data_IF_879855270810
#
_entry.id   IF_879855270810
#
_cell.length_a   1.000
_cell.length_b   1.000
_cell.length_c   1.000
_cell.angle_alpha   90.00
_cell.angle_beta   90.00
_cell.angle_gamma   90.00
#
_symmetry.space_group_name_H-M   'P 1'
#
loop_
_entity.id
_entity.type
_entity.pdbx_description
1 polymer ?
#
# COMPACT_ATOMS: atom_id res chain seq x y z
N UNK A 1 17.28 10.66 1.73
CA UNK A 1 16.76 9.86 3.07
C UNK A 1 15.56 10.24 3.23
N UNK A 2 14.70 9.43 2.89
CA UNK A 2 13.33 9.24 2.79
C UNK A 2 12.75 9.26 4.12
N UNK A 3 12.11 10.60 4.51
CA UNK A 3 11.17 10.58 5.91
C UNK A 3 9.68 11.19 5.79
N UNK A 4 9.05 11.31 7.11
CA UNK A 4 7.89 11.81 6.67
C UNK A 4 8.30 13.67 6.08
N UNK A 5 9.20 14.17 6.72
CA UNK A 5 9.65 15.43 6.39
C UNK A 5 9.52 15.94 5.06
N UNK A 6 10.29 14.61 4.62
CA UNK A 6 10.81 15.12 2.79
C UNK A 6 9.21 15.06 2.20
N UNK A 7 8.25 13.80 2.45
CA UNK A 7 7.22 13.56 1.86
C UNK A 7 6.21 14.89 2.09
N UNK A 8 5.90 15.15 3.53
CA UNK A 8 4.97 16.50 3.39
C UNK A 8 5.58 17.61 2.76
N UNK A 9 7.02 18.10 2.57
CA UNK A 9 7.16 19.17 1.85
C UNK A 9 6.97 18.56 0.58
N UNK A 10 7.05 17.89 0.09
CA UNK A 10 6.54 17.16 -1.15
C UNK A 10 5.34 17.41 -1.88
N UNK A 11 4.16 17.17 -1.43
CA UNK A 11 2.88 17.23 -1.30
C UNK A 11 2.36 18.41 -0.66
N UNK A 12 3.04 19.42 0.41
CA UNK A 12 2.39 20.97 0.46
C UNK A 12 3.17 21.71 -0.77
N UNK A 13 3.78 21.43 -1.49
CA UNK A 13 4.65 21.87 -2.51
C UNK A 13 4.36 21.55 -3.80
N UNK A 14 3.22 20.98 -4.00
CA UNK A 14 2.45 20.21 -5.37
C UNK A 14 3.38 21.08 -6.62
N UNK A 15 4.02 20.79 -7.30
CA UNK A 15 5.00 21.32 -8.59
C UNK A 15 5.00 20.52 -9.47
N UNK A 16 4.99 20.55 -10.79
CA UNK A 16 4.85 19.94 -12.09
C UNK A 16 6.19 18.49 -12.02
N UNK A 17 7.12 18.57 -11.44
CA UNK A 17 7.78 17.42 -10.77
C UNK A 17 7.59 16.64 -9.80
N UNK A 18 6.00 16.64 -9.44
CA UNK A 18 6.07 16.09 -8.17
C UNK A 18 5.88 14.19 -8.68
N UNK A 19 4.96 14.38 -10.10
CA UNK A 19 4.80 12.58 -10.21
C UNK A 19 6.68 12.01 -10.17
N UNK A 20 7.48 12.59 -10.27
CA UNK A 20 8.80 12.36 -10.93
C UNK A 20 9.24 12.13 -9.23
N UNK A 21 9.17 12.93 -8.90
CA UNK A 21 9.66 12.94 -7.17
C UNK A 21 8.98 11.55 -6.25
N UNK A 22 7.80 11.36 -6.75
CA UNK A 22 7.10 10.17 -6.24
C UNK A 22 7.47 8.57 -6.79
N UNK A 23 8.06 8.80 -7.68
CA UNK A 23 8.75 7.63 -8.73
C UNK A 23 9.85 7.71 -7.91
N UNK A 24 11.03 8.68 -7.95
CA UNK A 24 12.75 8.43 -6.99
C UNK A 24 12.08 8.26 -5.17
N UNK A 25 11.10 8.45 -5.26
CA UNK A 25 10.53 7.92 -3.71
C UNK A 25 10.51 6.29 -4.11
N UNK A 26 9.94 5.43 -4.98
CA UNK A 26 9.26 4.71 -5.01
C UNK A 26 10.78 3.61 -5.39
N UNK A 27 11.63 3.76 -6.08
CA UNK A 27 12.71 3.37 -6.59
C UNK A 27 13.82 3.54 -5.26
N UNK A 28 14.02 4.24 -4.63
CA UNK A 28 14.58 4.47 -3.26
C UNK A 28 13.84 3.11 -2.12
N UNK A 29 12.54 2.90 -2.34
CA UNK A 29 12.06 1.89 -1.33
C UNK A 29 12.34 0.52 -2.13
N UNK A 30 12.56 0.59 -3.28
CA UNK A 30 12.72 -0.74 -3.99
C UNK A 30 14.36 -1.41 -4.37
N UNK A 31 14.86 -0.21 -3.92
CA UNK A 31 16.51 -1.07 -4.30
C UNK A 31 17.48 -0.17 -3.25
N UNK A 32 17.04 1.02 -2.09
CA UNK A 32 17.76 1.83 -1.01
C UNK A 32 17.89 0.82 -0.14
N UNK A 33 18.98 0.80 0.66
CA UNK A 33 19.10 0.68 2.06
C UNK A 33 18.56 1.32 2.81
N UNK A 34 17.36 1.52 3.61
CA UNK A 34 16.90 2.33 4.18
C UNK A 34 16.64 2.09 5.98
N UNK A 35 16.39 2.84 6.79
CA UNK A 35 15.67 2.49 8.33
C UNK A 35 14.35 2.10 8.67
N UNK A 36 14.69 0.71 8.98
CA UNK A 36 13.07 0.01 8.93
C UNK A 36 12.20 0.98 9.73
N UNK A 37 12.77 1.72 10.98
CA UNK A 37 11.63 2.60 11.43
C UNK A 37 11.19 3.66 10.80
N UNK A 38 12.20 4.44 10.33
CA UNK A 38 11.95 5.09 9.28
C UNK A 38 10.69 5.11 8.17
N UNK A 39 10.96 3.86 7.39
CA UNK A 39 10.28 3.67 6.71
C UNK A 39 8.42 3.13 7.28
N UNK A 40 8.36 2.71 7.91
CA UNK A 40 7.47 2.57 8.98
C UNK A 40 6.72 3.66 8.86
N UNK A 41 7.24 4.87 9.65
CA UNK A 41 6.52 5.98 9.61
C UNK A 41 6.29 6.56 8.56
N UNK A 42 7.24 6.77 7.84
CA UNK A 42 6.58 6.73 6.40
C UNK A 42 5.22 6.23 5.60
N UNK A 43 5.72 4.91 5.79
CA UNK A 43 4.82 4.22 5.31
C UNK A 43 2.80 4.87 5.72
N UNK A 44 3.14 4.49 7.21
CA UNK A 44 2.59 5.42 7.97
C UNK A 44 1.26 6.34 7.22
N UNK A 45 2.16 7.95 7.39
CA UNK A 45 1.93 9.05 6.59
C UNK A 45 1.35 9.00 5.44
N UNK A 46 2.28 8.27 4.71
CA UNK A 46 2.01 8.01 3.23
C UNK A 46 0.56 7.64 3.27
N UNK A 47 0.19 6.35 3.82
CA UNK A 47 -1.30 5.67 3.41
C UNK A 47 -2.61 6.80 4.22
N UNK A 48 -2.20 7.79 5.05
CA UNK A 48 -2.54 8.74 5.60
C UNK A 48 -3.37 9.81 3.78
N UNK A 49 -2.21 10.22 3.20
CA UNK A 49 -2.20 11.14 2.49
C UNK A 49 -2.98 10.16 0.74
N UNK A 50 -2.37 8.73 0.86
CA UNK A 50 -2.81 8.23 -0.28
C UNK A 50 -4.30 8.11 -0.13
N UNK A 51 -4.80 7.91 0.95
CA UNK A 51 -6.66 7.89 1.33
C UNK A 51 -7.16 9.26 1.11
N UNK A 52 -6.61 10.35 1.87
CA UNK A 52 -7.16 11.67 1.46
C UNK A 52 -6.81 11.89 0.13
N UNK A 53 -5.93 11.77 -0.79
CA UNK A 53 -6.05 12.58 -2.41
C UNK A 53 -6.86 12.40 -2.80
N UNK A 54 -7.50 13.27 -3.84
CA UNK A 54 -8.71 13.67 -4.81
C UNK A 54 -8.08 13.29 -6.03
N UNK A 55 -7.05 13.68 -6.10
CA UNK A 55 -6.41 13.62 -7.86
C UNK A 55 -5.46 11.83 -7.89
N UNK A 56 -6.26 11.34 -8.68
CA UNK A 56 -6.04 10.08 -9.26
C UNK A 56 -4.65 9.35 -9.77
N UNK A 57 -4.05 10.22 -10.58
CA UNK A 57 -2.36 10.18 -10.68
C UNK A 57 -1.52 10.23 -9.59
N UNK A 58 -1.76 11.12 -8.36
CA UNK A 58 -1.25 11.13 -7.05
C UNK A 58 -1.51 10.44 -6.22
N UNK A 59 -2.87 10.09 -6.46
CA UNK A 59 -3.35 8.57 -5.65
C UNK A 59 -2.77 7.92 -6.00
N UNK A 60 -2.61 6.79 -7.10
CA UNK A 60 -1.91 5.98 -7.57
C UNK A 60 -0.40 6.14 -7.64
N UNK A 61 0.28 6.73 -7.53
CA UNK A 61 1.78 6.87 -7.19
C UNK A 61 1.69 6.47 -5.94
N UNK A 62 0.93 7.75 -5.21
CA UNK A 62 1.12 6.84 -3.60
C UNK A 62 0.87 5.38 -3.01
N UNK A 63 -0.45 4.80 -3.86
CA UNK A 63 -0.63 3.60 -3.74
C UNK A 63 0.34 2.78 -4.33
N UNK A 64 1.29 3.00 -5.41
CA UNK A 64 2.44 2.55 -5.68
C UNK A 64 3.85 2.48 -4.74
N UNK A 65 3.75 3.51 -3.92
CA UNK A 65 4.76 4.09 -2.95
C UNK A 65 4.91 2.77 -2.05
N UNK A 66 3.05 2.82 -1.38
CA UNK A 66 2.86 1.89 -0.39
C UNK A 66 3.14 0.27 -0.65
N UNK A 67 2.72 -0.11 -2.06
CA UNK A 67 3.24 -0.96 -2.57
C UNK A 67 4.38 -1.80 -2.12
N UNK A 68 5.60 -0.73 -3.19
CA UNK A 68 6.72 -0.43 -2.64
C UNK A 68 7.30 -1.31 -1.28
N UNK A 69 6.86 -0.10 -0.58
CA UNK A 69 7.10 -0.36 0.63
C UNK A 69 6.88 -1.65 1.67
N UNK A 70 5.63 -2.08 0.87
CA UNK A 70 5.27 -3.70 1.88
C UNK A 70 5.89 -4.52 1.20
N UNK A 71 6.27 -4.67 -0.18
CA UNK A 71 6.80 -5.63 -1.28
C UNK A 71 8.66 -5.60 -0.69
N UNK A 72 9.06 -4.54 -0.85
CA UNK A 72 10.49 -4.61 -1.05
C UNK A 72 11.33 -4.34 0.41
N UNK A 73 10.70 -3.78 1.70
CA UNK A 73 11.11 -2.98 2.23
C UNK A 73 10.94 -4.11 3.96
N UNK A 74 9.82 -4.81 3.78
CA UNK A 74 9.32 -5.94 4.62
C UNK A 74 7.99 -5.31 5.58
N UNK A 75 7.34 -3.84 5.81
CA UNK A 75 7.33 -3.48 6.86
C UNK A 75 5.61 -3.42 6.81
N UNK A 76 4.87 -4.72 6.20
CA UNK A 76 3.80 -4.95 6.12
C UNK A 76 2.95 -5.23 7.39
N UNK A 77 3.56 -6.16 7.78
CA UNK A 77 3.12 -6.69 9.73
C UNK A 77 3.41 -5.54 10.95
N UNK A 78 4.22 -4.46 10.13
CA UNK A 78 4.51 -3.33 11.31
C UNK A 78 3.43 -2.22 11.12
N UNK A 79 3.33 -2.16 10.07
CA UNK A 79 1.80 -0.81 10.03
C UNK A 79 0.37 -1.36 10.27
N UNK A 80 -0.34 0.02 10.68
CA UNK A 80 -1.73 -0.28 10.96
C UNK A 80 -2.43 0.14 10.09
N UNK A 81 -3.52 -0.96 9.14
CA UNK A 81 -3.89 -1.00 8.01
C UNK A 81 -5.39 -0.95 8.20
N UNK A 82 -6.31 -0.55 9.36
CA UNK A 82 -7.51 -0.17 9.77
C UNK A 82 -8.36 0.73 9.27
N UNK A 83 -7.42 2.08 8.59
CA UNK A 83 -7.90 3.01 7.84
C UNK A 83 -7.87 2.30 6.43
N UNK A 84 -7.09 1.67 5.68
CA UNK A 84 -7.11 1.25 4.33
C UNK A 84 -8.42 0.29 4.07
N UNK A 85 -8.12 -0.82 5.12
CA UNK A 85 -9.68 -2.04 5.54
C UNK A 85 -10.85 -1.09 5.28
N UNK A 86 -10.91 -0.10 5.74
CA UNK A 86 -12.47 0.87 6.02
C UNK A 86 -12.90 1.51 4.73
N UNK A 87 -11.22 1.81 4.22
CA UNK A 87 -11.56 2.50 2.80
C UNK A 87 -11.79 2.13 1.31
N UNK A 88 -11.80 0.70 1.86
CA UNK A 88 -11.92 -0.75 0.37
C UNK A 88 -13.03 0.33 -0.31
N UNK A 89 -14.34 0.06 -0.01
CA UNK A 89 -15.62 0.08 -0.40
C UNK A 89 -15.41 1.04 -1.31
N UNK A 90 -14.42 2.36 -1.12
CA UNK A 90 -14.93 3.20 -1.60
C UNK A 90 -13.56 4.20 -2.92
N UNK A 91 -12.79 3.26 -3.27
CA UNK A 91 -11.84 2.91 -4.08
C UNK A 91 -11.95 2.52 -5.72
N UNK A 92 -11.96 2.95 -6.49
CA UNK A 92 -11.91 2.45 -7.40
C UNK A 92 -10.86 1.69 -7.85
N UNK A 93 -11.05 0.49 -8.86
CA UNK A 93 -10.50 -1.14 -8.82
C UNK A 93 -8.92 -0.40 -9.19
N UNK A 94 -7.89 0.14 -10.44
CA UNK A 94 -6.91 -0.10 -10.05
C UNK A 94 -6.26 0.49 -8.80
N UNK A 95 -6.93 1.25 -7.96
CA UNK A 95 -6.70 1.67 -6.31
C UNK A 95 -6.88 0.47 -5.30
N UNK A 96 -8.01 -0.30 -5.26
CA UNK A 96 -8.66 -1.23 -4.85
C UNK A 96 -7.65 -2.59 -4.99
N UNK A 97 -7.18 -2.97 -6.15
CA UNK A 97 -6.16 -3.54 -6.24
C UNK A 97 -4.97 -3.62 -5.55
N UNK A 98 -4.35 -2.32 -5.88
CA UNK A 98 -2.76 -1.74 -4.69
C UNK A 98 -3.40 -2.40 -3.11
N UNK A 99 -4.63 -1.71 -2.94
CA UNK A 99 -5.00 -2.04 -1.47
C UNK A 99 -5.03 -3.64 -1.08
N UNK A 100 -5.87 -4.33 -1.92
CA UNK A 100 -5.73 -5.68 -1.29
C UNK A 100 -4.88 -6.23 -1.74
N UNK A 101 -4.11 -6.22 -2.61
CA UNK A 101 -2.83 -6.64 -1.73
C UNK A 101 -1.52 -6.26 -1.02
N UNK A 102 -1.87 -5.23 -0.50
CA UNK A 102 -1.18 -4.42 0.62
C UNK A 102 -1.56 -5.27 1.82
N UNK A 103 -2.84 -5.08 2.25
CA UNK A 103 -3.62 -5.77 2.76
C UNK A 103 -3.17 -7.57 3.33
N UNK A 104 -2.82 -8.00 2.19
CA UNK A 104 -2.76 -9.31 1.65
C UNK A 104 -1.90 -9.44 2.36
N UNK A 105 -0.07 -8.44 2.29
CA UNK A 105 0.98 -8.39 2.54
C UNK A 105 0.63 -8.44 3.87
N UNK A 106 -0.01 -7.41 4.96
CA UNK A 106 0.12 -7.45 6.33
C UNK A 106 0.29 -8.89 7.17
N UNK A 107 -0.15 -9.49 6.64
CA UNK A 107 -0.48 -11.30 7.31
C UNK A 107 -1.73 -10.96 8.06
N UNK A 108 -2.41 -10.18 8.20
CA UNK A 108 -3.15 -10.20 9.32
C UNK A 108 -5.03 -10.81 9.25
N UNK A 109 -4.81 -11.56 10.42
CA UNK A 109 -6.12 -12.72 9.60
C UNK A 109 -7.74 -11.56 10.07
N UNK A 110 -7.24 -10.71 10.91
CA UNK A 110 -8.62 -9.63 11.07
C UNK A 110 -9.23 -9.52 9.68
N UNK A 111 -8.80 -9.82 8.31
CA UNK A 111 -8.86 -8.71 7.14
C UNK A 111 -9.21 -9.60 6.47
N UNK A 112 -9.49 -10.77 7.12
CA UNK A 112 -9.98 -12.00 5.82
C UNK A 112 -11.42 -11.56 5.47
N UNK A 113 -12.30 -11.27 6.52
CA UNK A 113 -13.73 -10.76 6.41
C UNK A 113 -14.00 -9.67 5.56
N UNK A 114 -12.80 -8.97 5.64
CA UNK A 114 -13.08 -7.33 5.02
C UNK A 114 -12.50 -7.89 3.28
N UNK A 115 -11.39 -8.52 2.84
CA UNK A 115 -11.21 -8.95 1.38
C UNK A 115 -12.12 -10.04 1.16
N UNK A 116 -12.97 -11.06 1.68
CA UNK A 116 -13.89 -11.79 1.09
C UNK A 116 -15.04 -11.24 0.42
N UNK A 117 -15.30 -10.18 0.41
CA UNK A 117 -16.74 -9.69 -0.44
C UNK A 117 -15.56 -9.24 -1.49
N UNK A 118 -14.71 -9.00 -1.95
CA UNK A 118 -14.30 -8.65 -3.34
C UNK A 118 -13.57 -10.00 -4.72
N UNK A 119 -13.87 -10.99 -3.36
CA UNK A 119 -14.20 -13.05 -4.42
C UNK A 119 -15.27 -12.58 -5.28
N UNK A 120 -16.72 -11.81 -5.19
CA UNK A 120 -17.41 -11.48 -6.41
C UNK A 120 -17.55 -10.64 -6.70
N UNK A 121 -16.60 -9.95 -6.84
CA UNK A 121 -16.47 -8.77 -7.85
C UNK A 121 -16.99 -8.57 -9.22
N UNK A 122 -17.46 -7.74 -9.49
CA UNK A 122 -17.76 -7.38 -10.81
C UNK A 122 -16.39 -7.67 -12.09
N UNK A 123 -15.29 -7.36 -11.41
CA UNK A 123 -14.32 -7.00 -11.74
C UNK A 123 -13.01 -7.86 -12.02
N UNK A 124 -13.01 -8.68 -12.80
CA UNK A 124 -12.31 -9.95 -13.00
C UNK A 124 -10.80 -10.06 -12.61
N UNK A 125 -10.25 -8.61 -12.97
CA UNK A 125 -8.51 -9.01 -11.71
C UNK A 125 -8.78 -8.57 -10.56
N UNK A 126 -9.93 -7.74 -9.74
CA UNK A 126 -10.34 -7.36 -8.31
C UNK A 126 -10.52 -9.00 -7.38
N UNK A 127 -11.36 -9.89 -8.36
CA UNK A 127 -11.46 -11.54 -7.84
C UNK A 127 -10.19 -11.86 -7.63
N UNK A 128 -9.18 -12.06 -8.79
CA UNK A 128 -8.31 -12.57 -8.75
C UNK A 128 -7.08 -11.86 -7.30
N UNK A 129 -6.99 -10.46 -7.37
CA UNK A 129 -6.11 -10.21 -6.44
C UNK A 129 -6.90 -10.21 -5.06
N UNK A 130 -8.06 -10.08 -5.01
CA UNK A 130 -8.68 -10.86 -3.86
C UNK A 130 -8.08 -11.90 -3.22
N UNK A 131 -8.25 -13.05 -4.21
CA UNK A 131 -8.31 -14.48 -4.17
C UNK A 131 -6.76 -14.82 -3.24
N UNK A 132 -5.65 -13.95 -4.32
CA UNK A 132 -4.42 -13.71 -3.65
C UNK A 132 -3.71 -13.33 -2.74
N UNK A 133 -4.82 -12.18 -2.00
CA UNK A 133 -4.21 -11.36 -0.67
C UNK A 133 -4.90 -12.46 0.59
N UNK A 134 -5.90 -13.03 -0.02
CA UNK A 134 -6.28 -14.52 0.87
C UNK A 134 -5.24 -15.40 0.71
N UNK A 135 -4.71 -15.98 -0.14
CA UNK A 135 -3.68 -16.84 0.06
C UNK A 135 -2.57 -16.38 1.13
N UNK A 136 -2.13 -15.09 0.63
CA UNK A 136 -0.88 -14.46 1.01
C UNK A 136 -1.41 -13.93 2.43
N UNK A 137 -2.52 -13.77 3.56
CA UNK A 137 -2.69 -13.68 4.60
C UNK A 137 -2.89 -15.18 5.36
N UNK A 138 -3.32 -16.43 4.65
CA UNK A 138 -2.75 -17.70 5.28
C UNK A 138 -1.61 -18.32 5.51
N UNK A 139 -0.55 -17.99 4.35
CA UNK A 139 0.69 -18.11 4.11
C UNK A 139 1.87 -18.60 5.09
N UNK A 140 1.76 -19.17 6.07
CA UNK A 140 2.64 -19.67 6.94
C UNK A 140 4.23 -20.25 6.35
N UNK A 141 5.49 -19.85 6.41
CA UNK A 141 6.41 -20.83 6.13
C UNK A 141 6.80 -21.90 6.25
N UNK A 142 6.47 -21.98 7.88
CA UNK A 142 6.51 -22.89 8.81
C UNK A 142 5.48 -24.39 8.27
N UNK A 143 4.70 -24.03 7.71
CA UNK A 143 3.83 -25.41 7.34
C UNK A 143 4.04 -25.70 5.75
N UNK A 144 5.03 -25.17 5.35
CA UNK A 144 5.12 -25.61 4.13
C UNK A 144 6.44 -26.37 3.88
N UNK A 145 6.66 -26.79 4.65
CA UNK A 145 7.86 -27.81 5.24
C UNK A 145 7.13 -29.41 5.11
#
# INVERSE_FOLDING_TARGET
MIDVTFLKRLILNRNKDLDLKLDEIGDLLEYGTLNRNEVIKFTEYALVLAIAEENTAVKESLFRILLNAVTFQDVADKVEWDKLANALPSLHDPILDYALTIIGFSKNQKFINVIEPYLNSPTDYIRETAAEALVEINYDPEKSQ
#
